data_IF_375374804188
#
_entry.id   IF_375374804188
#
_cell.length_a   1.000
_cell.length_b   1.000
_cell.length_c   1.000
_cell.angle_alpha   90.00
_cell.angle_beta   90.00
_cell.angle_gamma   90.00
#
_symmetry.space_group_name_H-M   'P 1'
#
loop_
_entity.id
_entity.type
_entity.pdbx_description
1 polymer ?
#
# COMPACT_ATOMS: atom_id res chain seq x y z
N UNK A 1 -6.25 3.85 7.10
CA UNK A 1 -7.70 3.47 6.66
C UNK A 1 -8.70 4.34 7.13
N UNK A 2 -9.91 4.98 6.69
CA UNK A 2 -10.88 4.85 7.72
C UNK A 2 -12.13 4.55 6.87
N UNK A 3 -13.32 4.23 7.25
CA UNK A 3 -14.30 3.82 6.60
C UNK A 3 -15.39 4.16 8.16
N UNK A 4 -16.63 4.38 6.97
CA UNK A 4 -17.97 4.61 7.71
C UNK A 4 -18.28 2.44 7.92
N UNK A 5 -18.69 2.13 9.14
CA UNK A 5 -19.89 0.56 9.56
C UNK A 5 -20.73 1.76 10.10
N UNK A 6 -21.81 1.17 9.54
CA UNK A 6 -22.73 2.04 9.55
C UNK A 6 -22.95 3.46 10.18
N UNK A 7 -23.08 3.83 11.12
CA UNK A 7 -22.62 5.38 11.69
C UNK A 7 -22.03 5.57 12.23
N UNK A 8 -20.49 4.62 12.43
CA UNK A 8 -19.85 4.57 13.27
C UNK A 8 -18.06 4.97 12.18
N UNK A 9 -17.67 5.54 12.54
CA UNK A 9 -16.63 5.70 11.85
C UNK A 9 -15.18 5.13 12.15
N UNK A 10 -14.43 4.14 12.09
CA UNK A 10 -13.75 3.06 11.73
C UNK A 10 -12.23 3.52 11.63
N UNK A 11 -11.40 3.98 12.33
CA UNK A 11 -9.82 3.75 11.94
C UNK A 11 -8.88 2.36 12.15
N UNK A 12 -8.06 2.30 10.61
CA UNK A 12 -7.32 1.41 10.63
C UNK A 12 -5.65 1.76 10.32
N UNK A 13 -5.13 1.32 10.27
CA UNK A 13 -3.78 1.44 9.92
C UNK A 13 -3.64 -0.71 9.01
N UNK A 14 -2.90 -0.38 7.60
CA UNK A 14 -3.13 -1.50 7.05
C UNK A 14 -1.42 -1.85 6.69
N UNK A 15 -0.56 -2.99 7.12
CA UNK A 15 0.65 -3.22 6.40
C UNK A 15 1.01 -3.81 5.38
N UNK A 16 1.39 -2.97 4.50
CA UNK A 16 1.63 -3.92 3.38
C UNK A 16 3.44 -4.17 3.03
N UNK A 17 3.78 -5.36 3.44
CA UNK A 17 5.53 -5.49 3.39
C UNK A 17 6.08 -6.42 2.74
N UNK A 18 6.76 -6.78 2.00
CA UNK A 18 7.78 -7.90 0.99
C UNK A 18 8.88 -7.98 1.76
N UNK A 19 9.73 -9.04 1.50
CA UNK A 19 10.69 -9.12 1.76
C UNK A 19 11.43 -10.46 0.73
N UNK A 20 12.34 -10.20 -0.36
CA UNK A 20 12.79 -10.63 -1.49
C UNK A 20 14.00 -12.34 -0.93
N UNK A 21 13.25 -13.27 -1.63
CA UNK A 21 13.66 -14.71 -0.89
C UNK A 21 14.79 -15.20 -1.99
N UNK A 22 14.46 -14.43 -3.62
CA UNK A 22 15.44 -14.74 -4.38
C UNK A 22 14.96 -14.12 -5.76
N UNK A 23 15.68 -13.75 -6.83
CA UNK A 23 15.33 -12.36 -7.72
C UNK A 23 13.88 -13.17 -8.21
N UNK A 24 13.14 -14.14 -8.32
CA UNK A 24 11.99 -14.27 -9.08
C UNK A 24 10.59 -14.38 -8.16
N UNK A 25 11.57 -14.25 -6.24
CA UNK A 25 10.47 -14.76 -5.25
C UNK A 25 10.88 -14.28 -4.01
N UNK A 26 9.87 -13.74 -3.48
CA UNK A 26 9.26 -12.80 -2.16
C UNK A 26 8.09 -13.53 -1.21
N UNK A 27 8.30 -12.98 -0.12
CA UNK A 27 7.03 -13.50 1.19
C UNK A 27 6.98 -12.05 1.08
N UNK A 28 5.27 -12.10 0.93
CA UNK A 28 4.61 -10.98 1.14
C UNK A 28 3.53 -11.22 2.50
N UNK A 29 3.59 -10.02 3.37
CA UNK A 29 3.26 -9.96 4.34
C UNK A 29 2.10 -8.79 4.46
N UNK A 30 1.10 -9.32 5.41
CA UNK A 30 -0.37 -8.55 5.53
C UNK A 30 -0.74 -8.24 6.96
N UNK A 31 -0.57 -7.11 7.42
CA UNK A 31 -1.40 -6.22 8.83
C UNK A 31 -2.25 -5.36 9.13
N UNK A 32 -3.38 -6.01 9.72
CA UNK A 32 -4.25 -4.36 9.76
C UNK A 32 -4.61 -4.04 11.63
N UNK A 33 -4.53 -2.89 11.62
CA UNK A 33 -4.65 -2.82 12.82
C UNK A 33 -5.92 -2.02 12.99
N UNK A 34 -6.65 -1.94 13.61
CA UNK A 34 -8.32 -1.58 14.42
C UNK A 34 -8.20 -0.59 15.50
N UNK A 35 -7.99 0.75 15.68
CA UNK A 35 -8.37 1.79 16.88
C UNK A 35 -9.59 1.47 17.18
N UNK A 36 -9.47 1.02 19.06
CA UNK A 36 -10.75 0.80 19.45
C UNK A 36 -11.94 1.97 19.40
N UNK A 37 -13.16 1.39 19.27
CA UNK A 37 -14.37 3.15 19.07
C UNK A 37 -14.56 3.04 20.47
N UNK A 38 -14.52 4.71 21.13
CA UNK A 38 -14.30 4.88 22.50
C UNK A 38 -15.92 4.45 22.95
N UNK A 39 -16.39 4.17 24.24
CA UNK A 39 -18.11 3.78 24.72
C UNK A 39 -17.96 2.24 24.03
N UNK A 40 -17.35 1.57 23.83
CA UNK A 40 -17.83 -0.11 22.89
C UNK A 40 -17.17 -0.71 24.44
N UNK A 41 -17.75 -2.17 24.41
CA UNK A 41 -16.98 -3.09 25.21
C UNK A 41 -15.78 -3.92 24.37
N UNK A 42 -15.37 -4.80 25.26
CA UNK A 42 -14.32 -5.09 24.46
C UNK A 42 -14.65 -6.18 23.27
N UNK A 43 -16.23 -6.82 23.69
CA UNK A 43 -16.17 -7.78 22.67
C UNK A 43 -17.08 -7.05 21.33
N UNK A 44 -17.42 -6.04 21.91
CA UNK A 44 -17.75 -5.20 20.38
C UNK A 44 -16.65 -4.79 19.68
N UNK A 45 -15.45 -4.30 20.25
CA UNK A 45 -13.87 -3.65 19.59
C UNK A 45 -13.78 -5.34 18.62
N UNK A 46 -13.49 -6.56 19.76
CA UNK A 46 -12.98 -7.26 18.96
C UNK A 46 -13.97 -7.90 17.89
N UNK A 47 -15.21 -7.90 17.84
CA UNK A 47 -16.23 -8.09 16.83
C UNK A 47 -16.00 -6.99 15.38
N UNK A 48 -15.83 -6.00 15.61
CA UNK A 48 -15.86 -4.68 14.56
C UNK A 48 -14.25 -4.74 13.89
N UNK A 49 -12.77 -5.13 14.90
CA UNK A 49 -12.21 -5.27 14.66
C UNK A 49 -11.85 -6.55 13.73
N UNK A 50 -12.31 -7.54 13.89
CA UNK A 50 -11.97 -8.90 13.10
C UNK A 50 -13.16 -8.69 11.47
N UNK A 51 -14.18 -8.17 11.45
CA UNK A 51 -15.11 -7.72 10.71
C UNK A 51 -14.08 -6.73 9.12
N UNK A 52 -13.96 -5.23 10.12
CA UNK A 52 -12.75 -5.00 9.33
C UNK A 52 -11.57 -5.25 9.14
N UNK A 53 -11.01 -6.29 9.48
CA UNK A 53 -9.57 -6.91 9.33
C UNK A 53 -10.21 -7.88 7.97
N UNK A 54 -10.82 -9.19 7.75
CA UNK A 54 -11.92 -9.77 7.25
C UNK A 54 -11.95 -8.89 5.77
N UNK A 55 -12.45 -7.51 6.54
CA UNK A 55 -12.90 -6.80 4.58
C UNK A 55 -11.71 -6.57 3.70
N UNK A 56 -10.78 -6.10 4.79
CA UNK A 56 -9.72 -5.25 4.05
C UNK A 56 -8.56 -6.46 3.71
N UNK A 57 -8.56 -7.81 4.71
CA UNK A 57 -7.66 -8.79 3.70
C UNK A 57 -8.16 -8.97 2.47
N UNK A 58 -9.58 -9.60 2.39
CA UNK A 58 -10.73 -10.02 0.76
C UNK A 58 -10.19 -9.06 -0.51
N UNK A 59 -9.97 -7.36 0.29
CA UNK A 59 -9.55 -6.35 -0.85
C UNK A 59 -7.89 -6.54 -1.35
N UNK A 60 -7.49 -6.70 -0.26
CA UNK A 60 -6.24 -6.93 -0.13
C UNK A 60 -5.55 -8.16 -1.26
N UNK A 61 -6.21 -9.18 -1.02
CA UNK A 61 -6.35 -10.41 -1.76
C UNK A 61 -6.29 -10.05 -3.46
N UNK A 62 -7.23 -9.06 -3.63
CA UNK A 62 -7.52 -9.01 -5.38
C UNK A 62 -6.25 -8.25 -5.51
N UNK A 63 -5.86 -7.44 -4.57
CA UNK A 63 -4.37 -6.91 -5.50
C UNK A 63 -3.44 -8.25 -5.88
N UNK A 64 -3.17 -8.91 -4.58
CA UNK A 64 -2.35 -10.52 -4.56
C UNK A 64 -2.49 -10.68 -5.93
N UNK A 65 -4.05 -11.23 -6.60
CA UNK A 65 -4.36 -12.07 -7.89
C UNK A 65 -3.89 -11.62 -8.74
N UNK A 66 -3.99 -10.13 -8.97
CA UNK A 66 -3.09 -9.32 -10.22
C UNK A 66 -1.61 -9.58 -10.00
N UNK A 67 -1.17 -9.42 -9.14
CA UNK A 67 0.20 -10.07 -8.61
C UNK A 67 0.64 -10.93 -9.14
N UNK A 68 -0.10 -12.02 -8.79
CA UNK A 68 0.53 -13.05 -9.51
C UNK A 68 0.39 -13.62 -10.95
N UNK A 69 -0.89 -13.22 -11.43
CA UNK A 69 -0.76 -13.00 -13.15
C UNK A 69 -0.24 -11.90 -13.50
N UNK A 70 0.53 -11.49 -13.40
CA UNK A 70 1.41 -10.18 -14.13
C UNK A 70 2.60 -10.48 -14.69
N UNK A 71 3.01 -9.81 -15.49
CA UNK A 71 4.45 -9.92 -15.92
C UNK A 71 5.19 -7.96 -15.48
N UNK A 72 6.57 -8.10 -15.33
CA UNK A 72 7.02 -6.63 -15.15
C UNK A 72 7.18 -6.19 -16.92
N UNK A 73 6.84 -4.50 -17.09
CA UNK A 73 6.85 -3.92 -17.99
C UNK A 73 7.73 -3.22 -17.89
N UNK A 74 8.96 -2.77 -18.48
CA UNK A 74 9.94 -1.84 -18.02
C UNK A 74 9.39 -0.74 -18.66
N UNK A 75 9.12 -0.55 -19.99
CA UNK A 75 8.71 0.88 -20.66
C UNK A 75 6.92 0.46 -20.94
N UNK A 76 6.79 0.86 -19.51
CA UNK A 76 5.10 0.61 -19.74
C UNK A 76 4.32 1.98 -20.92
N UNK A 77 2.92 1.78 -21.11
CA UNK A 77 2.29 2.59 -21.94
C UNK A 77 1.63 3.05 -21.01
N UNK A 78 1.71 4.70 -20.99
CA UNK A 78 0.63 5.26 -20.10
C UNK A 78 0.00 6.27 -20.56
N UNK A 79 -1.19 6.45 -20.21
CA UNK A 79 -2.31 7.31 -20.46
C UNK A 79 -2.08 8.60 -19.41
N UNK A 80 -3.12 9.24 -19.64
CA UNK A 80 -2.99 10.62 -18.84
C UNK A 80 -3.42 10.90 -17.42
N UNK A 81 -3.81 9.74 -17.05
CA UNK A 81 -4.37 9.48 -15.56
C UNK A 81 -3.34 8.54 -14.58
N UNK A 82 -2.63 7.99 -15.25
CA UNK A 82 -1.93 7.13 -15.10
C UNK A 82 -0.80 7.95 -14.16
N UNK A 83 -0.67 7.42 -12.95
CA UNK A 83 0.71 7.92 -11.89
C UNK A 83 2.17 8.22 -12.45
N UNK A 84 2.52 8.70 -11.86
CA UNK A 84 3.95 9.21 -11.78
C UNK A 84 4.79 8.02 -11.85
N UNK A 85 4.96 6.89 -12.79
CA UNK A 85 5.44 5.31 -12.88
C UNK A 85 6.89 5.59 -12.93
N UNK A 86 7.36 6.57 -13.86
CA UNK A 86 8.87 6.10 -14.10
C UNK A 86 10.09 6.67 -12.87
N UNK A 87 9.15 8.51 -12.05
CA UNK A 87 9.47 8.85 -11.21
C UNK A 87 9.32 8.11 -9.93
N UNK A 88 8.82 6.78 -9.82
CA UNK A 88 8.31 6.12 -9.18
C UNK A 88 9.43 5.29 -8.96
N UNK A 89 9.96 4.85 -9.76
CA UNK A 89 10.47 3.53 -10.74
C UNK A 89 11.77 3.92 -9.76
N UNK A 90 12.53 5.88 -10.69
CA UNK A 90 13.95 6.47 -10.51
C UNK A 90 13.91 6.02 -8.89
N UNK A 91 12.89 6.82 -7.91
CA UNK A 91 13.03 6.68 -6.18
C UNK A 91 13.42 5.40 -5.89
N UNK A 92 12.87 4.39 -6.38
CA UNK A 92 13.06 2.73 -6.15
C UNK A 92 14.42 2.36 -6.35
N UNK A 93 15.28 2.58 -7.76
CA UNK A 93 16.07 2.60 -7.59
C UNK A 93 17.24 2.93 -7.04
N UNK A 94 17.13 3.85 -5.83
CA UNK A 94 18.27 4.03 -4.81
C UNK A 94 18.96 2.90 -4.28
N UNK A 95 17.54 2.12 -3.97
CA UNK A 95 17.74 1.02 -2.82
C UNK A 95 18.36 0.09 -3.57
N UNK A 96 19.23 0.01 -4.53
CA UNK A 96 19.92 -0.86 -5.78
C UNK A 96 21.08 -0.06 -5.86
N UNK A 97 21.27 0.99 -5.50
CA UNK A 97 22.10 2.13 -5.75
C UNK A 97 23.34 1.84 -4.83
N UNK A 98 24.73 2.07 -4.53
CA UNK A 98 25.43 2.24 -3.47
C UNK A 98 25.17 3.24 -3.10
N UNK A 99 25.28 3.17 -1.72
CA UNK A 99 25.08 5.04 -1.12
C UNK A 99 25.94 6.10 -1.61
N UNK A 100 26.99 5.98 -1.99
CA UNK A 100 27.94 7.18 -2.37
C UNK A 100 27.21 7.35 -3.80
N UNK A 101 26.77 6.88 -4.40
CA UNK A 101 26.48 7.04 -5.73
C UNK A 101 24.98 7.51 -5.72
N UNK A 102 24.36 7.40 -4.49
CA UNK A 102 22.75 7.71 -4.95
C UNK A 102 22.85 9.83 -5.10
N UNK A 103 22.51 9.97 -6.22
CA UNK A 103 22.30 11.40 -6.23
C UNK A 103 21.78 11.97 -5.25
N UNK A 104 22.08 13.29 -4.67
CA UNK A 104 21.64 14.08 -3.43
C UNK A 104 19.69 14.49 -3.87
N UNK A 105 19.49 14.87 -5.42
CA UNK A 105 18.12 15.23 -5.42
C UNK A 105 17.32 13.89 -5.06
N UNK A 106 17.34 12.42 -4.89
CA UNK A 106 16.35 11.74 -4.33
C UNK A 106 15.99 11.88 -2.57
N UNK A 107 17.22 13.13 -2.08
CA UNK A 107 16.52 12.73 -0.94
C UNK A 107 15.74 14.32 -0.54
N UNK A 108 15.33 14.90 -1.88
CA UNK A 108 14.44 16.16 -1.80
C UNK A 108 13.25 15.38 -1.50
N UNK A 109 12.26 16.26 -1.24
CA UNK A 109 10.85 15.85 -1.25
C UNK A 109 9.90 16.57 -2.85
N UNK A 110 9.62 15.43 -3.43
CA UNK A 110 8.73 15.41 -4.66
C UNK A 110 7.44 15.20 -4.31
N UNK A 111 6.27 15.79 -4.99
CA UNK A 111 5.07 15.58 -4.83
C UNK A 111 4.86 15.58 -6.32
N UNK A 112 3.90 14.50 -6.51
CA UNK A 112 2.76 14.93 -7.96
C UNK A 112 1.45 14.56 -7.61
N UNK A 113 0.65 15.46 -8.25
CA UNK A 113 -0.68 15.39 -8.12
C UNK A 113 -1.28 15.03 -9.23
N UNK A 114 -2.31 13.62 -9.12
CA UNK A 114 -2.51 12.60 -10.49
C UNK A 114 -3.86 12.65 -10.29
N UNK A 115 -4.60 13.19 -9.55
CA UNK A 115 -6.11 13.52 -9.62
C UNK A 115 -6.41 14.87 -8.25
N UNK A 116 -6.69 15.77 -10.06
CA UNK A 116 -7.03 16.80 -8.89
C UNK A 116 -8.44 17.12 -8.66
N UNK A 117 -8.98 17.13 -7.69
CA UNK A 117 -10.35 17.41 -7.14
C UNK A 117 -11.14 18.59 -7.36
N UNK A 118 -10.31 19.64 -8.07
CA UNK A 118 -11.75 20.76 -8.47
C UNK A 118 -12.38 20.14 -9.43
#
# INVERSE_FOLDING_TARGET
LSSMFGDVRVHAILLNSHVPVGPDSFVLRFGCMVKRVPGWTEEQNSEIAKAYVMGNRASFYQDVDIWKHKARIDKPVLAENDGPVYQLREWYQQFFTDEDQVPASMAERREIVTVDER
#
